data_IF_109637398995
#
_entry.id   IF_109637398995
#
_cell.length_a   1.000
_cell.length_b   1.000
_cell.length_c   1.000
_cell.angle_alpha   90.00
_cell.angle_beta   90.00
_cell.angle_gamma   90.00
#
_symmetry.space_group_name_H-M   'P 1'
#
loop_
_entity.id
_entity.type
_entity.pdbx_description
1 polymer ?
#
# COMPACT_ATOMS: atom_id res chain seq x y z
N UNK A 1 32.73 -13.46 66.50
CA UNK A 1 31.85 -12.72 65.95
C UNK A 1 32.99 -11.90 64.82
N UNK A 2 32.20 -12.53 63.50
CA UNK A 2 32.90 -12.38 61.98
C UNK A 2 31.90 -11.99 61.46
N UNK A 3 31.28 -11.16 60.59
CA UNK A 3 30.39 -10.81 59.97
C UNK A 3 30.45 -11.65 58.45
N UNK A 4 29.03 -11.90 57.56
CA UNK A 4 29.41 -12.78 56.72
C UNK A 4 29.38 -11.21 56.02
N UNK A 5 30.30 -11.30 54.66
CA UNK A 5 30.28 -10.31 53.64
C UNK A 5 29.75 -10.46 52.25
N UNK A 6 28.72 -9.38 52.32
CA UNK A 6 27.51 -9.56 51.29
C UNK A 6 28.43 -8.56 50.18
N UNK A 7 28.70 -9.79 48.87
CA UNK A 7 29.19 -8.80 47.80
C UNK A 7 28.01 -8.24 47.13
N UNK A 8 28.65 -6.59 46.90
CA UNK A 8 27.54 -6.50 45.97
C UNK A 8 27.90 -6.56 44.32
N UNK A 9 26.47 -7.24 43.72
CA UNK A 9 26.69 -7.24 42.21
C UNK A 9 26.39 -5.58 41.62
N UNK A 10 27.29 -4.55 41.63
CA UNK A 10 27.23 -3.97 41.23
C UNK A 10 26.79 -4.55 39.44
N UNK A 11 25.39 -4.55 38.81
CA UNK A 11 24.91 -3.99 37.58
C UNK A 11 25.70 -3.55 36.29
N UNK A 12 26.31 -3.27 35.90
CA UNK A 12 26.90 -2.27 34.72
C UNK A 12 25.59 -2.33 33.53
N UNK A 13 24.90 -1.19 33.79
CA UNK A 13 23.91 -0.95 32.93
C UNK A 13 25.21 -0.61 31.56
N UNK A 14 25.47 -1.45 30.49
CA UNK A 14 25.94 -0.99 29.11
C UNK A 14 24.97 -0.03 28.79
N UNK A 15 25.76 1.11 28.94
CA UNK A 15 24.54 2.46 28.05
C UNK A 15 24.70 1.76 26.42
N UNK A 16 24.20 1.53 26.01
CA UNK A 16 23.30 1.53 24.61
C UNK A 16 23.68 2.49 23.95
N UNK A 17 24.65 3.10 23.11
CA UNK A 17 24.77 3.99 22.14
C UNK A 17 23.56 4.48 21.77
N UNK A 18 22.61 5.74 21.42
CA UNK A 18 21.50 5.58 21.36
C UNK A 18 21.65 6.02 19.57
N UNK A 19 20.40 5.65 19.21
CA UNK A 19 20.93 5.71 17.09
C UNK A 19 21.05 7.71 16.80
N UNK A 20 21.69 7.31 16.55
CA UNK A 20 21.80 9.06 16.07
C UNK A 20 20.94 9.30 15.05
N UNK A 21 19.96 10.80 16.04
CA UNK A 21 18.58 11.34 15.12
C UNK A 21 19.20 11.53 14.04
N UNK A 22 18.14 10.95 12.95
CA UNK A 22 18.60 11.28 11.45
C UNK A 22 17.56 12.19 10.99
N UNK A 23 17.24 13.68 10.95
CA UNK A 23 16.90 14.35 10.46
C UNK A 23 15.99 13.93 8.67
N UNK A 24 14.56 13.92 9.26
CA UNK A 24 13.83 13.72 7.84
C UNK A 24 13.61 15.10 7.21
N UNK A 25 14.42 14.97 5.78
CA UNK A 25 14.51 16.02 4.55
C UNK A 25 13.12 15.97 4.23
N UNK A 26 12.15 14.81 4.08
CA UNK A 26 10.30 15.39 4.16
C UNK A 26 9.52 16.10 4.83
N UNK A 27 10.42 16.31 6.32
CA UNK A 27 9.39 16.96 7.10
C UNK A 27 10.03 18.60 7.16
N UNK A 28 11.23 19.10 6.21
CA UNK A 28 10.90 20.15 5.91
C UNK A 28 10.40 21.18 5.31
N UNK A 29 10.90 22.60 5.59
CA UNK A 29 9.67 23.23 4.18
C UNK A 29 10.36 23.76 3.03
N UNK A 30 11.60 23.27 2.79
CA UNK A 30 12.22 23.09 1.64
C UNK A 30 11.58 22.06 0.62
N UNK A 31 11.52 20.88 1.20
CA UNK A 31 10.57 19.74 0.60
C UNK A 31 9.68 20.15 -0.09
N UNK A 32 8.97 20.79 0.84
CA UNK A 32 7.12 20.93 0.80
C UNK A 32 7.09 22.25 -0.39
N UNK A 33 7.90 23.41 -0.52
CA UNK A 33 8.00 24.16 -1.48
C UNK A 33 8.76 23.79 -2.36
N UNK A 34 9.12 23.05 -2.47
CA UNK A 34 9.85 22.14 -4.13
C UNK A 34 8.92 21.97 -5.24
N UNK A 35 9.67 21.76 -6.72
CA UNK A 35 8.84 21.12 -7.33
C UNK A 35 8.52 19.53 -7.65
N UNK A 36 7.83 18.81 -7.96
CA UNK A 36 7.39 17.29 -8.04
C UNK A 36 8.48 16.39 -8.38
N UNK A 37 9.93 17.05 -8.66
CA UNK A 37 11.15 16.19 -9.31
C UNK A 37 11.71 16.36 -8.50
N UNK A 38 12.29 17.47 -7.37
CA UNK A 38 12.85 17.51 -6.60
C UNK A 38 12.60 17.20 -5.04
N UNK A 39 10.93 16.78 -5.41
CA UNK A 39 10.81 16.34 -3.68
C UNK A 39 10.24 14.69 -4.41
N UNK A 40 10.08 14.11 -5.19
CA UNK A 40 10.67 12.20 -5.59
C UNK A 40 12.17 12.34 -5.77
N UNK A 41 12.95 13.39 -6.02
CA UNK A 41 14.53 13.08 -5.63
C UNK A 41 14.99 12.64 -4.19
N UNK A 42 14.30 13.89 -3.54
CA UNK A 42 14.79 13.44 -1.90
C UNK A 42 14.21 12.57 -1.42
N UNK A 43 12.58 12.38 -1.41
CA UNK A 43 12.34 10.73 -1.38
C UNK A 43 13.70 9.65 -1.44
N UNK A 44 13.92 9.62 -2.70
CA UNK A 44 14.56 8.48 -2.85
C UNK A 44 15.90 8.76 -2.18
N UNK A 45 16.51 9.43 -2.18
CA UNK A 45 17.99 9.80 -1.26
C UNK A 45 17.74 9.29 0.20
N UNK A 46 16.58 10.13 1.09
CA UNK A 46 16.04 9.92 1.76
C UNK A 46 15.99 8.46 2.82
N UNK A 47 15.52 7.43 1.51
CA UNK A 47 15.56 6.00 1.60
C UNK A 47 16.74 4.99 2.06
N UNK A 48 17.71 5.90 1.40
CA UNK A 48 18.99 5.13 0.91
C UNK A 48 19.45 4.50 -0.17
N UNK A 49 20.30 3.84 -0.69
CA UNK A 49 20.82 3.18 -1.99
C UNK A 49 20.28 1.79 -2.07
N UNK A 50 19.53 1.23 -1.51
CA UNK A 50 18.93 0.05 -1.76
C UNK A 50 17.56 -0.53 -0.60
N UNK A 51 16.78 -1.08 -1.47
CA UNK A 51 15.27 -1.03 -0.94
C UNK A 51 15.34 -2.68 -0.82
N UNK A 52 14.89 -3.56 0.33
CA UNK A 52 15.24 -4.89 0.53
C UNK A 52 14.37 -5.62 -0.42
N UNK A 53 14.33 -6.53 -1.21
CA UNK A 53 13.63 -7.23 -1.78
C UNK A 53 13.43 -8.55 -1.25
N UNK A 54 12.01 -9.36 -1.03
CA UNK A 54 11.42 -10.30 -0.18
C UNK A 54 10.79 -11.55 -1.17
N UNK A 55 10.98 -12.74 -0.91
CA UNK A 55 10.09 -13.66 -1.65
C UNK A 55 8.61 -13.48 -1.92
N UNK A 56 8.39 -14.12 -3.16
CA UNK A 56 6.68 -13.77 -3.10
C UNK A 56 5.83 -14.77 -2.00
N UNK A 57 6.22 -15.83 -1.92
CA UNK A 57 5.60 -16.38 -0.97
C UNK A 57 5.54 -15.92 0.39
N UNK A 58 6.70 -15.21 0.71
CA UNK A 58 6.88 -13.85 1.78
C UNK A 58 5.99 -13.66 2.31
N UNK A 59 5.95 -12.17 1.05
CA UNK A 59 4.84 -11.44 0.80
C UNK A 59 3.37 -11.83 0.47
N UNK A 60 2.86 -12.92 -0.09
CA UNK A 60 1.56 -13.18 0.15
C UNK A 60 1.03 -13.52 1.60
N UNK A 61 1.84 -14.80 2.34
CA UNK A 61 1.94 -15.16 3.81
C UNK A 61 1.77 -14.67 4.76
N UNK A 62 2.79 -13.22 4.87
CA UNK A 62 3.06 -12.25 5.71
C UNK A 62 3.00 -11.09 5.95
N UNK A 63 2.52 -10.63 4.44
CA UNK A 63 2.61 -8.90 4.24
C UNK A 63 1.23 -8.16 3.30
N UNK A 64 0.54 -9.50 3.12
CA UNK A 64 -0.75 -9.40 2.61
C UNK A 64 -1.92 -9.30 3.42
N UNK A 65 -2.98 -9.22 3.64
CA UNK A 65 -4.29 -9.55 4.01
C UNK A 65 -4.19 -11.05 4.00
N UNK A 66 -4.99 -12.05 4.85
CA UNK A 66 -5.05 -13.40 5.18
C UNK A 66 -6.35 -13.54 4.10
N UNK A 67 -6.66 -14.30 3.31
CA UNK A 67 -7.63 -14.86 2.26
C UNK A 67 -8.67 -14.92 3.31
N UNK A 68 -10.24 -14.27 3.17
CA UNK A 68 -11.05 -14.77 3.80
C UNK A 68 -11.66 -16.31 3.36
N UNK A 69 -11.69 -16.71 4.66
CA UNK A 69 -12.60 -17.95 4.99
C UNK A 69 -13.29 -18.79 3.51
N UNK A 70 -13.55 -19.60 2.86
CA UNK A 70 -14.34 -20.11 1.73
C UNK A 70 -13.72 -19.42 0.27
N UNK A 71 -12.53 -18.91 0.58
CA UNK A 71 -12.07 -18.04 -0.62
C UNK A 71 -10.86 -18.93 -1.63
N UNK A 72 -11.68 -19.87 -2.93
CA UNK A 72 -9.81 -20.70 -3.10
C UNK A 72 -9.28 -19.93 -4.27
N UNK A 73 -8.14 -19.92 -4.23
CA UNK A 73 -7.21 -19.28 -5.48
C UNK A 73 -7.11 -20.77 -6.55
N UNK A 74 -6.92 -22.26 -6.61
CA UNK A 74 -6.96 -22.52 -7.28
C UNK A 74 -8.46 -23.46 -7.80
N UNK A 75 -9.58 -23.01 -7.22
CA UNK A 75 -10.59 -23.26 -7.53
C UNK A 75 -10.91 -22.09 -8.34
N UNK A 76 -10.63 -20.78 -8.25
CA UNK A 76 -11.33 -19.78 -8.99
C UNK A 76 -10.12 -19.33 -10.79
N UNK A 77 -8.72 -19.96 -10.20
CA UNK A 77 -7.87 -20.13 -11.27
C UNK A 77 -8.64 -21.30 -12.26
N UNK A 78 -9.47 -22.53 -11.78
CA UNK A 78 -10.21 -23.75 -12.23
C UNK A 78 -11.55 -22.94 -13.63
N UNK A 79 -12.08 -21.91 -12.39
CA UNK A 79 -13.35 -21.69 -13.39
C UNK A 79 -12.61 -20.48 -14.32
N UNK A 80 -11.65 -19.95 -14.10
CA UNK A 80 -11.04 -18.81 -15.48
C UNK A 80 -10.67 -19.62 -16.66
N UNK A 81 -10.59 -20.85 -16.49
CA UNK A 81 -9.51 -21.65 -17.52
C UNK A 81 -11.19 -22.28 -18.15
N UNK A 82 -12.08 -23.23 -17.58
CA UNK A 82 -13.06 -23.33 -17.75
C UNK A 82 -14.53 -22.43 -18.64
N UNK A 83 -13.87 -21.42 -18.45
CA UNK A 83 -15.06 -19.55 -18.90
C UNK A 83 -13.95 -18.74 -20.05
N UNK A 84 -12.96 -19.49 -20.28
CA UNK A 84 -11.75 -18.72 -21.37
C UNK A 84 -11.57 -17.27 -21.05
N UNK A 85 -10.85 -17.17 -19.56
CA UNK A 85 -10.73 -15.93 -18.86
C UNK A 85 -9.17 -16.07 -18.94
N UNK A 86 -8.83 -17.66 -18.98
CA UNK A 86 -7.53 -18.11 -19.08
C UNK A 86 -7.23 -19.21 -20.40
N UNK A 87 -6.87 -18.31 -21.43
CA UNK A 87 -6.02 -19.17 -22.59
C UNK A 87 -5.60 -20.25 -22.56
N UNK A 88 -5.29 -21.01 -23.65
CA UNK A 88 -4.95 -22.34 -23.84
C UNK A 88 -3.49 -22.39 -24.03
N UNK A 89 -2.82 -21.09 -24.27
CA UNK A 89 -1.73 -20.71 -24.07
C UNK A 89 -1.03 -20.05 -22.62
N UNK A 90 -1.88 -20.23 -21.82
CA UNK A 90 -1.63 -19.51 -20.37
C UNK A 90 -1.97 -18.12 -20.27
N UNK A 91 -2.49 -17.49 -20.62
CA UNK A 91 -2.32 -16.20 -20.53
C UNK A 91 -4.10 -15.45 -20.06
N UNK A 92 -3.93 -14.44 -19.74
CA UNK A 92 -5.42 -13.58 -19.34
C UNK A 92 -5.66 -12.95 -20.81
N UNK A 93 -7.10 -13.50 -21.14
CA UNK A 93 -7.61 -12.99 -22.18
C UNK A 93 -7.94 -11.64 -23.01
N UNK A 94 -8.06 -11.08 -21.41
CA UNK A 94 -8.11 -9.60 -21.41
C UNK A 94 -6.04 -8.93 -21.89
N UNK A 95 -5.35 -9.98 -21.89
CA UNK A 95 -3.91 -9.32 -22.29
C UNK A 95 -3.73 -10.03 -23.66
N UNK A 96 -4.34 -9.98 -24.47
CA UNK A 96 -4.19 -10.67 -25.76
C UNK A 96 -2.25 -11.06 -26.54
N UNK A 97 -1.70 -9.66 -26.08
CA UNK A 97 -0.46 -9.30 -26.56
C UNK A 97 0.97 -9.01 -25.16
N UNK A 98 2.12 -8.82 -25.40
CA UNK A 98 2.59 -8.39 -24.05
C UNK A 98 2.78 -6.99 -24.36
N UNK A 99 2.38 -6.06 -23.09
CA UNK A 99 2.15 -4.55 -22.74
C UNK A 99 3.44 -3.97 -23.52
N UNK A 100 4.40 -4.51 -23.92
CA UNK A 100 5.54 -3.96 -24.37
C UNK A 100 5.20 -3.64 -26.22
N UNK A 101 4.05 -4.77 -26.55
CA UNK A 101 3.30 -4.56 -28.33
C UNK A 101 2.44 -3.88 -28.61
N UNK A 102 1.85 -3.34 -27.14
CA UNK A 102 0.61 -2.67 -27.13
C UNK A 102 1.10 -1.33 -27.86
N UNK A 103 0.51 -0.82 -29.03
CA UNK A 103 0.61 0.75 -29.34
C UNK A 103 -0.01 1.87 -28.83
N UNK A 104 -1.23 1.71 -27.73
CA UNK A 104 -2.03 2.29 -27.40
C UNK A 104 -1.18 2.91 -25.71
N UNK A 105 -1.90 4.04 -25.26
CA UNK A 105 -1.12 4.77 -23.91
C UNK A 105 -1.09 3.57 -22.89
N UNK A 106 -0.25 3.69 -21.87
CA UNK A 106 0.31 3.15 -20.73
C UNK A 106 -1.19 2.55 -19.87
N UNK A 107 -2.00 3.59 -19.89
CA UNK A 107 -3.44 4.00 -19.08
C UNK A 107 -4.62 2.62 -19.86
N UNK A 108 -4.58 2.28 -20.78
CA UNK A 108 -5.47 2.06 -21.94
C UNK A 108 -4.57 0.11 -22.09
N UNK A 109 -3.28 0.43 -21.71
CA UNK A 109 -2.86 -0.93 -21.74
C UNK A 109 -3.11 -1.78 -20.67
N UNK A 110 -3.43 -1.07 -19.64
CA UNK A 110 -3.29 -1.96 -18.04
C UNK A 110 -4.67 -1.58 -17.36
N UNK A 111 -5.80 -0.75 -18.08
CA UNK A 111 -7.32 -0.67 -17.94
C UNK A 111 -8.01 -2.04 -17.50
N UNK A 112 -7.63 -2.97 -18.44
CA UNK A 112 -7.82 -4.51 -18.73
C UNK A 112 -7.38 -5.05 -17.20
N UNK A 113 -6.80 -4.94 -16.30
CA UNK A 113 -6.55 -5.20 -14.92
C UNK A 113 -8.03 -4.90 -14.28
N UNK A 114 -8.75 -4.02 -14.55
CA UNK A 114 -10.14 -3.44 -13.67
C UNK A 114 -10.99 -4.92 -14.06
N UNK A 115 -11.08 -4.90 -15.35
CA UNK A 115 -11.98 -6.03 -15.95
C UNK A 115 -11.72 -7.76 -15.17
N UNK A 116 -10.51 -7.88 -15.06
CA UNK A 116 -9.64 -8.49 -14.94
C UNK A 116 -10.18 -8.91 -12.90
N UNK A 117 -10.21 -7.64 -12.28
CA UNK A 117 -10.50 -7.87 -11.11
C UNK A 117 -11.85 -7.58 -10.59
N UNK A 118 -13.15 -7.53 -11.55
CA UNK A 118 -14.47 -7.10 -11.55
C UNK A 118 -14.82 -9.50 -11.41
N UNK A 119 -13.72 -9.55 -12.76
CA UNK A 119 -13.98 -10.83 -12.98
C UNK A 119 -13.81 -11.68 -11.55
N UNK A 120 -13.15 -11.60 -10.84
CA UNK A 120 -12.22 -12.10 -10.08
C UNK A 120 -13.42 -11.78 -8.73
N UNK A 121 -13.90 -10.53 -8.37
CA UNK A 121 -14.80 -10.59 -7.43
C UNK A 121 -15.90 -11.34 -7.82
N UNK A 122 -16.86 -11.57 -9.11
CA UNK A 122 -17.54 -12.50 -9.32
C UNK A 122 -17.21 -13.48 -9.29
N UNK A 123 -16.40 -14.32 -9.73
CA UNK A 123 -16.45 -15.66 -9.44
C UNK A 123 -15.74 -16.08 -7.64
N UNK A 124 -15.63 -14.85 -7.06
CA UNK A 124 -15.18 -15.25 -5.47
C UNK A 124 -16.91 -14.90 -5.18
N UNK A 125 -18.04 -14.82 -5.34
CA UNK A 125 -19.16 -14.55 -5.22
C UNK A 125 -19.35 -13.29 -4.91
N UNK A 126 -18.76 -12.30 -5.26
CA UNK A 126 -19.94 -11.16 -5.86
C UNK A 126 -19.88 -10.38 -4.93
N UNK A 127 -20.11 -10.64 -2.82
CA UNK A 127 -20.41 -10.17 -2.04
C UNK A 127 -20.86 -8.83 -2.04
N UNK A 128 -21.42 -7.81 -1.52
CA UNK A 128 -21.61 -6.71 -0.35
C UNK A 128 -20.65 -6.30 0.01
N UNK A 129 -19.61 -6.95 0.85
CA UNK A 129 -18.15 -6.89 1.37
C UNK A 129 -17.08 -6.92 0.70
N UNK A 130 -16.86 -6.47 -0.88
CA UNK A 130 -15.49 -6.42 -1.53
C UNK A 130 -15.43 -4.96 -0.92
N UNK A 131 -14.49 -4.95 -0.35
CA UNK A 131 -13.91 -3.32 0.42
C UNK A 131 -13.03 -2.80 -0.98
N UNK A 132 -12.63 -3.21 -1.60
CA UNK A 132 -11.90 -2.15 -2.48
C UNK A 132 -12.25 -2.01 -3.83
N UNK A 133 -12.58 -1.22 -4.36
CA UNK A 133 -12.74 -0.82 -6.42
C UNK A 133 -11.35 -0.54 -6.72
N UNK A 134 -10.80 -1.46 -8.00
CA UNK A 134 -10.03 -0.83 -8.64
C UNK A 134 -10.23 0.15 -9.82
N UNK A 135 -9.66 1.41 -9.15
CA UNK A 135 -9.85 2.24 -10.46
C UNK A 135 -8.54 2.85 -10.97
N UNK A 136 -8.09 2.24 -12.46
CA UNK A 136 -7.51 2.91 -13.26
C UNK A 136 -8.03 4.41 -13.59
N UNK A 137 -6.88 5.93 -12.96
CA UNK A 137 -7.71 6.96 -13.25
C UNK A 137 -6.38 7.35 -14.65
N UNK A 138 -6.93 7.89 -15.73
CA UNK A 138 -5.69 8.54 -16.36
C UNK A 138 -5.01 9.54 -15.82
N UNK A 139 -4.03 9.99 -16.21
CA UNK A 139 -3.16 11.26 -15.67
C UNK A 139 -2.66 10.79 -13.93
N UNK A 140 -3.28 9.60 -13.53
CA UNK A 140 -3.05 9.82 -11.72
C UNK A 140 -2.50 8.23 -11.42
N UNK A 141 -2.10 7.89 -10.53
CA UNK A 141 -1.91 7.08 -9.84
C UNK A 141 -3.15 5.87 -9.73
N UNK A 142 -3.07 4.70 -10.72
CA UNK A 142 -3.69 3.89 -10.49
C UNK A 142 -4.16 2.82 -9.07
N UNK A 143 -5.45 2.81 -8.56
CA UNK A 143 -5.43 2.83 -7.35
C UNK A 143 -6.59 1.60 -6.85
N UNK A 144 -6.36 1.13 -5.31
CA UNK A 144 -7.18 0.38 -5.12
C UNK A 144 -7.97 1.30 -3.63
N UNK A 145 -9.32 1.46 -3.97
CA UNK A 145 -10.18 2.26 -2.87
C UNK A 145 -11.01 1.79 -2.18
N UNK A 146 -10.42 1.88 -0.39
CA UNK A 146 -11.75 1.61 0.21
C UNK A 146 -13.04 1.88 0.35
N UNK A 147 -14.01 0.88 0.77
CA UNK A 147 -15.21 1.56 0.80
C UNK A 147 -15.86 2.60 1.66
N UNK A 148 -17.56 2.80 1.17
CA UNK A 148 -17.26 3.73 1.99
C UNK A 148 -16.90 5.26 2.40
N UNK A 149 -15.95 6.01 1.01
CA UNK A 149 -15.47 6.65 0.77
C UNK A 149 -16.37 7.40 0.22
N UNK A 150 -17.14 8.56 -0.14
CA UNK A 150 -17.73 9.45 -1.48
C UNK A 150 -16.69 9.54 -2.39
N UNK A 151 -17.60 9.46 -3.53
CA UNK A 151 -17.36 9.72 -5.12
C UNK A 151 -17.17 11.12 -5.22
N UNK A 152 -15.91 11.36 -4.98
CA UNK A 152 -15.26 12.86 -5.28
C UNK A 152 -14.95 12.40 -6.75
N UNK A 153 -15.23 13.60 -7.46
CA UNK A 153 -14.42 13.72 -8.82
C UNK A 153 -12.50 13.81 -8.41
N UNK A 154 -12.29 14.11 -6.80
CA UNK A 154 -10.74 13.57 -6.83
C UNK A 154 -10.34 12.48 -6.32
N UNK A 155 -9.62 11.48 -6.20
CA UNK A 155 -9.15 10.81 -5.36
C UNK A 155 -7.84 11.46 -4.36
N UNK A 156 -8.69 11.42 -2.83
CA UNK A 156 -8.52 11.47 -1.83
C UNK A 156 -7.12 10.88 -1.47
N UNK A 157 -5.87 10.90 -1.64
CA UNK A 157 -4.55 9.93 -1.00
C UNK A 157 -5.25 9.12 0.20
N UNK A 158 -5.99 9.71 1.22
CA UNK A 158 -6.74 9.31 2.19
C UNK A 158 -7.15 7.63 1.99
N UNK A 159 -8.06 7.73 0.64
CA UNK A 159 -8.66 6.91 0.46
C UNK A 159 -8.15 5.89 -0.60
N UNK A 160 -6.60 5.64 -0.75
CA UNK A 160 -6.20 4.55 -1.13
C UNK A 160 -6.05 3.89 -0.73
N UNK A 161 -6.36 2.23 -1.05
CA UNK A 161 -5.75 0.96 -0.27
C UNK A 161 -4.28 0.21 -0.79
N UNK A 162 -4.15 0.67 -1.64
CA UNK A 162 -3.22 0.15 -2.51
C UNK A 162 -2.94 1.28 -3.68
N UNK A 163 -1.61 1.63 -3.89
CA UNK A 163 -1.12 2.47 -5.19
C UNK A 163 -0.69 1.78 -6.37
N UNK A 164 -0.62 1.88 -7.70
CA UNK A 164 -0.09 0.83 -8.72
C UNK A 164 0.57 2.36 -9.50
N UNK A 165 1.78 1.79 -10.05
CA UNK A 165 2.17 2.62 -11.37
C UNK A 165 2.77 1.62 -12.20
N UNK A 166 2.64 2.02 -13.99
CA UNK A 166 2.86 1.11 -14.82
C UNK A 166 3.23 1.42 -16.06
N UNK A 167 4.14 0.58 -16.53
CA UNK A 167 4.99 0.69 -17.94
C UNK A 167 4.91 -0.53 -18.85
N UNK A 168 4.55 0.25 -20.09
CA UNK A 168 4.54 -1.10 -21.25
C UNK A 168 5.99 -1.87 -21.32
N UNK A 169 7.35 -1.05 -21.19
CA UNK A 169 8.84 -1.53 -21.22
C UNK A 169 9.42 -1.73 -19.73
N UNK A 170 10.38 -2.82 -19.69
CA UNK A 170 11.13 -2.69 -18.48
C UNK A 170 12.65 -2.17 -18.98
N UNK A 171 12.40 -0.88 -20.00
CA UNK A 171 14.05 -0.42 -19.84
C UNK A 171 14.51 0.05 -18.31
N UNK A 172 15.73 0.19 -18.08
CA UNK A 172 15.79 0.88 -16.91
C UNK A 172 15.54 2.49 -16.56
N UNK A 173 14.93 3.34 -17.26
CA UNK A 173 14.65 4.06 -16.80
C UNK A 173 13.06 4.02 -16.70
N UNK A 174 12.68 3.10 -17.26
CA UNK A 174 11.16 2.82 -17.47
C UNK A 174 10.59 2.16 -15.47
N UNK A 175 12.05 1.42 -15.19
CA UNK A 175 11.79 0.85 -13.88
C UNK A 175 12.20 1.70 -12.86
N UNK A 176 13.23 2.53 -13.01
CA UNK A 176 13.44 4.11 -12.12
C UNK A 176 12.16 5.21 -12.04
N UNK A 177 11.53 5.34 -12.95
CA UNK A 177 10.64 6.34 -12.92
C UNK A 177 9.15 5.74 -11.99
N UNK A 178 8.83 4.33 -12.40
CA UNK A 178 7.65 3.53 -11.53
C UNK A 178 8.56 3.59 -10.34
N UNK A 179 9.31 2.84 -9.55
CA UNK A 179 10.35 3.28 -8.59
C UNK A 179 9.97 4.44 -7.54
N UNK A 180 10.34 5.66 -8.68
CA UNK A 180 10.06 6.74 -8.03
C UNK A 180 8.37 7.50 -7.85
N UNK A 181 7.73 6.82 -8.83
CA UNK A 181 6.17 7.16 -8.51
C UNK A 181 5.35 6.54 -7.71
N UNK A 182 5.88 4.82 -7.43
CA UNK A 182 5.12 4.35 -6.48
C UNK A 182 5.70 4.46 -4.82
N UNK A 183 6.69 4.89 -4.83
CA UNK A 183 7.16 5.43 -3.33
C UNK A 183 6.78 6.85 -3.18
N UNK A 184 6.61 7.95 -4.13
CA UNK A 184 5.95 8.82 -4.12
C UNK A 184 4.48 8.90 -3.76
N UNK A 185 3.98 8.02 -4.24
CA UNK A 185 2.19 7.67 -4.27
C UNK A 185 2.40 7.33 -2.68
N UNK A 186 3.12 5.96 -2.47
CA UNK A 186 2.94 5.11 -0.99
C UNK A 186 3.22 6.54 -0.09
N UNK A 187 4.32 7.12 0.17
CA UNK A 187 4.44 8.71 0.81
C UNK A 187 3.06 9.66 0.48
N UNK A 188 2.63 9.87 -0.09
CA UNK A 188 1.51 10.60 0.53
C UNK A 188 0.13 10.32 0.72
N UNK A 189 -0.18 9.16 0.77
CA UNK A 189 -1.24 8.22 1.24
C UNK A 189 -0.79 8.08 2.82
N UNK A 190 0.45 7.60 3.17
CA UNK A 190 0.75 8.02 4.97
C UNK A 190 0.88 9.41 5.08
N UNK A 191 1.31 10.90 4.62
CA UNK A 191 1.31 12.00 4.77
C UNK A 191 0.37 12.52 4.80
N UNK A 192 -0.54 11.89 4.02
CA UNK A 192 -2.58 13.17 3.80
C UNK A 192 -3.16 12.31 4.89
N UNK A 193 -3.02 10.63 5.15
CA UNK A 193 -3.55 10.55 6.02
C UNK A 193 -2.99 10.16 7.43
N UNK A 194 -2.98 10.59 8.72
CA UNK A 194 -2.28 10.28 9.98
C UNK A 194 -3.06 8.51 10.47
N UNK A 195 -4.26 8.40 10.08
CA UNK A 195 -4.36 7.02 10.48
C UNK A 195 -3.78 6.07 9.58
N UNK A 196 -2.84 5.84 8.66
CA UNK A 196 -2.24 5.37 7.80
C UNK A 196 -1.00 4.99 8.31
N UNK A 197 -1.27 3.48 8.86
CA UNK A 197 0.01 2.94 9.67
C UNK A 197 1.10 2.51 8.65
N UNK A 198 0.43 2.22 7.41
CA UNK A 198 0.86 1.30 6.27
C UNK A 198 0.48 0.91 5.09
N UNK A 199 1.39 1.11 3.45
CA UNK A 199 0.38 0.85 2.83
C UNK A 199 0.82 0.15 1.85
N UNK A 200 0.17 -0.44 0.77
CA UNK A 200 0.65 -1.33 -0.40
C UNK A 200 0.94 -0.85 -1.48
N UNK A 201 1.81 -0.96 -2.99
CA UNK A 201 1.48 -0.25 -3.53
C UNK A 201 1.76 -1.71 -5.25
N UNK A 202 1.77 -1.44 -6.04
CA UNK A 202 2.12 -2.39 -7.37
C UNK A 202 2.85 -1.55 -8.33
N UNK A 203 3.87 -2.38 -8.92
CA UNK A 203 4.20 -1.60 -9.95
C UNK A 203 4.50 -2.87 -10.88
N UNK A 204 4.17 -2.52 -12.42
CA UNK A 204 4.43 -3.41 -13.77
C UNK A 204 5.21 -2.69 -14.89
N UNK A 205 6.18 -3.78 -15.13
CA UNK A 205 7.12 -3.22 -16.19
C UNK A 205 6.75 -4.60 -17.43
N UNK A 206 6.07 -4.25 -18.14
CA UNK A 206 5.70 -5.02 -19.34
C UNK A 206 4.73 -5.89 -18.50
N UNK A 207 5.88 -7.08 -18.71
CA UNK A 207 4.85 -8.65 -17.86
C UNK A 207 5.32 -8.79 -16.57
N UNK A 208 6.51 -8.49 -16.29
CA UNK A 208 6.85 -8.05 -14.47
C UNK A 208 5.88 -7.44 -13.36
N UNK A 209 5.24 -7.92 -12.43
CA UNK A 209 4.54 -7.48 -11.28
C UNK A 209 5.82 -7.29 -10.16
N UNK A 210 5.21 -6.57 -9.54
CA UNK A 210 5.95 -6.09 -7.85
C UNK A 210 4.90 -5.62 -7.21
N UNK A 211 5.34 -6.36 -5.78
CA UNK A 211 4.61 -5.74 -4.75
C UNK A 211 5.41 -4.61 -3.57
N UNK A 212 4.90 -4.11 -3.52
CA UNK A 212 5.67 -3.24 -2.67
C UNK A 212 4.44 -3.17 -0.99
N UNK A 213 5.20 -2.41 0.08
CA UNK A 213 4.35 -2.78 1.55
C UNK A 213 5.39 -1.41 1.80
N UNK A 214 5.17 -0.42 2.49
CA UNK A 214 5.34 0.52 2.77
C UNK A 214 4.64 0.65 4.37
N UNK A 215 5.23 1.14 5.48
CA UNK A 215 5.60 1.57 6.88
C UNK A 215 6.08 2.90 6.96
N UNK A 216 5.92 3.45 7.75
CA UNK A 216 6.12 4.56 8.44
C UNK A 216 8.24 4.55 9.22
N UNK A 217 8.29 3.08 9.01
CA UNK A 217 9.81 2.95 9.62
C UNK A 217 10.47 1.95 8.30
N UNK A 218 9.84 1.52 7.17
CA UNK A 218 10.55 0.37 6.41
C UNK A 218 9.52 0.13 5.10
N UNK A 219 10.37 0.36 3.69
CA UNK A 219 9.96 -0.13 2.69
C UNK A 219 10.14 -1.44 2.41
N UNK A 220 9.51 -1.99 1.27
CA UNK A 220 9.58 -3.83 1.15
C UNK A 220 9.29 -4.10 -0.34
N UNK A 221 9.87 -4.69 -0.77
CA UNK A 221 9.03 -4.87 -2.32
C UNK A 221 9.92 -5.86 -2.51
N UNK A 222 8.35 -6.79 -3.36
CA UNK A 222 8.75 -8.40 -3.61
C UNK A 222 9.83 -8.61 -4.98
N UNK A 223 10.30 -10.30 -5.28
CA UNK A 223 10.90 -10.40 -6.39
C UNK A 223 9.90 -10.57 -7.44
N UNK A 224 9.85 -10.47 -8.57
CA UNK A 224 9.32 -10.11 -9.58
C UNK A 224 8.54 -10.97 -10.16
N UNK A 225 7.42 -11.35 -10.54
CA UNK A 225 6.66 -12.55 -11.32
C UNK A 225 6.07 -12.00 -12.73
N UNK A 226 5.48 -13.27 -13.54
CA UNK A 226 5.22 -12.89 -14.95
C UNK A 226 3.45 -12.83 -14.32
N UNK A 227 3.53 -11.44 -14.24
CA UNK A 227 1.79 -11.47 -14.08
C UNK A 227 0.62 -12.06 -15.20
N UNK A 228 0.95 -12.19 -16.36
CA UNK A 228 0.33 -12.90 -17.35
C UNK A 228 0.48 -14.44 -17.72
N UNK A 229 1.60 -15.42 -16.39
CA UNK A 229 1.26 -16.58 -16.72
C UNK A 229 1.20 -16.92 -15.18
N UNK A 230 1.45 -16.23 -14.12
CA UNK A 230 1.10 -16.63 -12.66
C UNK A 230 0.01 -15.98 -12.18
N UNK A 231 -0.92 -17.00 -12.59
CA UNK A 231 -2.38 -16.80 -11.97
C UNK A 231 -2.69 -16.59 -10.91
N UNK A 232 -2.62 -17.70 -9.99
CA UNK A 232 -2.90 -17.82 -8.72
C UNK A 232 -2.06 -16.70 -8.12
N UNK A 233 -0.97 -16.29 -7.61
CA UNK A 233 -0.30 -15.11 -7.49
C UNK A 233 -1.48 -13.73 -7.56
N UNK A 234 -1.63 -13.40 -8.82
CA UNK A 234 -2.49 -12.76 -9.28
C UNK A 234 -3.69 -12.66 -8.65
N UNK A 235 -4.77 -13.96 -8.51
CA UNK A 235 -6.23 -14.16 -7.78
C UNK A 235 -5.92 -14.01 -6.68
N UNK A 236 -4.54 -14.32 -5.77
CA UNK A 236 -4.06 -13.89 -4.58
C UNK A 236 -4.35 -12.73 -3.66
N UNK A 237 -3.58 -11.99 -4.65
CA UNK A 237 -3.32 -10.83 -4.56
C UNK A 237 -4.26 -9.87 -4.60
N UNK A 238 -5.48 -9.92 -5.50
CA UNK A 238 -6.52 -9.18 -5.94
C UNK A 238 -7.80 -10.00 -4.31
N UNK A 239 -8.14 -11.22 -4.27
CA UNK A 239 -8.73 -11.58 -3.63
C UNK A 239 -8.34 -11.01 -2.18
N UNK A 240 -7.14 -10.81 -1.69
CA UNK A 240 -6.77 -10.78 -0.18
C UNK A 240 -7.06 -9.38 0.17
N UNK A 241 -7.24 -8.18 -1.14
CA UNK A 241 -6.86 -6.94 -1.18
C UNK A 241 -8.53 -6.52 -1.28
N UNK A 242 -9.48 -6.97 -1.90
CA UNK A 242 -10.92 -7.11 -1.93
C UNK A 242 -11.86 -7.63 -1.06
N UNK A 243 -11.14 -8.17 -0.47
CA UNK A 243 -11.97 -8.73 0.91
C UNK A 243 -11.32 -8.40 2.57
N UNK A 244 -10.50 -7.75 2.64
CA UNK A 244 -9.71 -7.09 3.61
C UNK A 244 -10.53 -6.08 4.33
N UNK A 245 -10.38 -6.17 6.15
CA UNK A 245 -10.86 -4.66 6.41
C UNK A 245 -9.55 -3.67 6.42
N UNK A 246 -10.45 -2.53 6.61
CA UNK A 246 -9.42 -1.25 6.98
C UNK A 246 -8.11 -1.10 7.71
N UNK A 247 -8.13 -2.11 8.55
CA UNK A 247 -7.22 -2.19 9.17
C UNK A 247 -6.25 -3.08 9.05
N UNK A 248 -6.59 -3.87 8.25
CA UNK A 248 -5.71 -5.17 6.86
C UNK A 248 -4.66 -4.21 5.85
N UNK A 249 -5.30 -3.00 5.70
CA UNK A 249 -5.28 -2.41 4.75
C UNK A 249 -4.09 -0.79 4.72
N UNK A 250 -4.26 -0.61 6.29
CA UNK A 250 -3.06 0.16 7.25
C UNK A 250 -3.77 1.47 7.48
N UNK A 251 -5.48 1.29 7.26
CA UNK A 251 -6.05 2.34 8.65
C UNK A 251 -6.18 1.95 10.11
N UNK A 252 -5.73 2.98 10.77
CA UNK A 252 -6.06 2.56 12.59
C UNK A 252 -7.29 3.30 13.06
N UNK A 253 -7.66 1.53 12.97
CA UNK A 253 -9.53 2.14 13.69
C UNK A 253 -9.35 2.75 14.96
N UNK A 254 -8.03 3.27 15.70
CA UNK A 254 -7.97 3.82 17.08
C UNK A 254 -8.22 4.89 17.09
N UNK A 255 -7.41 5.89 15.75
CA UNK A 255 -7.64 7.16 15.23
C UNK A 255 -9.01 7.55 14.60
N UNK A 256 -9.90 8.36 15.16
CA UNK A 256 -11.07 8.66 15.09
C UNK A 256 -10.90 10.11 14.60
N UNK A 257 -11.51 10.69 13.60
CA UNK A 257 -12.13 11.83 13.15
C UNK A 257 -13.02 12.47 14.57
N UNK A 258 -12.84 13.92 14.95
CA UNK A 258 -13.35 14.81 15.63
C UNK A 258 -14.59 14.87 14.77
N UNK A 259 -16.19 14.75 15.46
CA UNK A 259 -17.38 14.60 14.95
C UNK A 259 -18.10 16.42 15.80
N UNK A 260 -18.56 17.00 14.87
CA UNK A 260 -20.08 18.25 15.39
C UNK A 260 -20.86 17.52 16.04
N UNK A 261 -22.20 18.18 17.05
CA UNK A 261 -23.47 17.37 17.17
C UNK A 261 -23.95 16.75 16.45
N UNK A 262 -24.13 16.99 14.88
CA UNK A 262 -24.76 16.47 14.34
C UNK A 262 -23.65 15.06 13.48
N UNK A 263 -22.88 14.98 14.20
CA UNK A 263 -21.88 13.89 13.63
C UNK A 263 -21.35 14.25 12.40
N UNK A 264 -21.09 15.56 11.99
CA UNK A 264 -20.09 16.06 11.05
C UNK A 264 -19.15 15.63 11.54
N UNK A 265 -18.06 15.73 10.70
CA UNK A 265 -17.06 15.66 10.60
C UNK A 265 -15.98 17.18 10.71
N UNK A 266 -15.56 17.59 11.46
CA UNK A 266 -14.78 19.00 12.16
C UNK A 266 -13.71 18.57 10.97
N UNK A 267 -13.70 20.09 10.60
CA UNK A 267 -12.67 20.63 9.75
C UNK A 267 -11.89 22.12 10.10
N UNK A 268 -10.89 21.79 10.12
CA UNK A 268 -9.81 22.89 10.16
C UNK A 268 -9.23 23.65 9.31
N UNK A 269 -9.11 24.29 8.56
CA UNK A 269 -8.79 24.67 7.50
C UNK A 269 -8.75 24.01 6.00
N UNK A 270 -10.01 23.35 6.14
CA UNK A 270 -10.55 22.28 5.06
C UNK A 270 -9.93 20.80 5.42
N UNK A 271 -8.94 20.70 6.67
CA UNK A 271 -8.83 19.13 6.63
C UNK A 271 -9.03 18.54 8.14
N UNK A 272 -9.55 17.50 7.76
CA UNK A 272 -10.52 16.87 9.07
C UNK A 272 -9.85 16.93 10.28
N UNK A 273 -9.87 17.06 11.52
CA UNK A 273 -9.37 17.27 12.56
C UNK A 273 -9.95 15.74 13.26
N UNK A 274 -8.64 15.27 13.82
CA UNK A 274 -8.64 13.88 14.68
C UNK A 274 -8.97 14.29 16.34
N UNK A 275 -9.59 13.35 17.02
CA UNK A 275 -10.32 13.18 18.58
C UNK A 275 -9.10 12.31 18.93
N UNK A 276 -8.03 13.42 19.05
CA UNK A 276 -6.98 12.93 20.02
C UNK A 276 -7.16 13.11 21.61
N UNK A 277 -7.15 12.30 22.77
CA UNK A 277 -6.60 12.29 23.62
C UNK A 277 -5.61 12.10 24.21
N UNK A 278 -5.15 13.75 24.69
CA UNK A 278 -3.84 13.43 25.42
C UNK A 278 -3.70 12.83 27.13
N UNK A 279 -2.92 11.91 27.50
CA UNK A 279 -2.62 11.73 28.95
C UNK A 279 -1.48 12.01 29.21
N UNK A 280 -1.32 13.44 29.69
CA UNK A 280 0.03 13.82 30.96
C UNK A 280 0.31 13.24 31.81
N UNK A 281 1.62 12.40 32.02
CA UNK A 281 0.96 11.96 33.56
C UNK A 281 1.37 12.55 34.97
N UNK A 282 0.41 12.10 35.46
CA UNK A 282 -0.51 12.47 36.47
C UNK A 282 -1.71 13.35 36.36
N UNK A 283 -2.21 13.86 35.09
CA UNK A 283 -3.56 15.12 35.39
C UNK A 283 -4.46 13.70 34.59
N UNK A 284 -5.66 14.11 35.03
CA UNK A 284 -6.93 14.15 34.69
C UNK A 284 -6.85 14.23 32.27
N UNK A 285 -7.54 12.91 31.88
CA UNK A 285 -7.04 13.44 30.43
C UNK A 285 -7.89 14.50 30.04
N UNK A 286 -7.19 15.54 29.20
CA UNK A 286 -7.77 16.82 29.01
C UNK A 286 -8.07 15.99 27.32
N UNK A 287 -9.37 16.65 26.98
CA UNK A 287 -10.02 16.36 25.57
C UNK A 287 -10.01 17.82 24.76
N UNK A 288 -9.08 18.03 23.61
CA UNK A 288 -8.85 19.07 23.21
C UNK A 288 -9.72 19.15 22.44
N UNK A 289 -10.48 19.86 22.56
CA UNK A 289 -11.92 20.27 22.02
C UNK A 289 -11.93 21.17 20.59
#
# INVERSE_FOLDING_TARGET
MGEPSTQSFATRFTQRAETPPRAKLTAGSSYRLSDLKTQRKTLIEELGPTIPEVPIPYFLTNILPGLREGLDVDEIATKFKASGHITDDGRWSCFPCDPAQVKKREEQCFQPLEQLAEAISTASGGGKHATPTLHAKPFHTTCLHAQGHEESRWVYWANIAMSAEFKKKARPADKEDNVAKIIWSMHQCMREDPRRRFTFGLTIENKEIRLWFCTRAQLLVSEGINFLQDHATVIHLFLALMYAKDHEVGWDPTICYARDRNGEVLLHDGVPRLDITIHEDGEEPETLR
#
